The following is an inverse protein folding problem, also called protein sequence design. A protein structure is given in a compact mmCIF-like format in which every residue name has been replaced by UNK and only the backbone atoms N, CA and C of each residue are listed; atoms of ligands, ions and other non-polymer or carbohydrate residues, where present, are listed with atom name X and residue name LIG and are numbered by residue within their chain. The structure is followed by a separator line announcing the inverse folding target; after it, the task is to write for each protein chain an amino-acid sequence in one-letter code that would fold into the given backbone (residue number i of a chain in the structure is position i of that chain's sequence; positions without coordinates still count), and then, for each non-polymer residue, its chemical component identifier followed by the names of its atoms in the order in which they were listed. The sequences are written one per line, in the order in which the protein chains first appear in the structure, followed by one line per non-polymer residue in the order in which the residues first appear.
data_IF_792730276993
#
_entry.id   IF_792730276993
#
_cell.length_a   1.000
_cell.length_b   1.000
_cell.length_c   1.000
_cell.angle_alpha   90.00
_cell.angle_beta   90.00
_cell.angle_gamma   90.00
#
_symmetry.space_group_name_H-M   'P 1'
#
loop_
_entity.id
_entity.type
_entity.pdbx_description
1 polymer ?
#
# COMPACT_ATOMS: atom_id res chain seq x y z
N UNK A 1 -8.40 13.20 8.53
CA UNK A 1 -7.70 12.11 8.48
C UNK A 1 -7.63 11.67 7.03
N UNK A 2 -6.30 11.47 6.91
CA UNK A 2 -5.86 11.02 5.56
C UNK A 2 -5.89 9.42 5.03
N UNK A 3 -5.83 9.25 4.24
CA UNK A 3 -6.28 7.59 4.01
C UNK A 3 -5.23 7.72 2.36
N UNK A 4 -4.42 7.03 2.69
CA UNK A 4 -3.72 6.42 1.01
C UNK A 4 -2.82 5.15 0.60
N UNK A 5 -3.09 4.93 -0.33
CA UNK A 5 -1.86 3.27 -0.61
C UNK A 5 -0.67 3.59 -1.27
N UNK A 6 0.32 3.30 -0.48
CA UNK A 6 1.27 3.06 -1.72
C UNK A 6 1.95 1.31 -1.63
N UNK A 7 2.22 1.35 -3.44
CA UNK A 7 2.77 0.21 -4.07
C UNK A 7 4.02 -0.18 -3.32
N UNK A 8 4.22 -0.90 -2.59
CA UNK A 8 5.67 -1.41 -2.75
C UNK A 8 6.27 -1.69 -3.53
N UNK A 9 5.70 -2.97 -4.16
CA UNK A 9 5.40 -4.01 -5.13
C UNK A 9 4.53 -4.37 -6.26
N UNK A 10 4.68 -4.59 -7.46
CA UNK A 10 3.39 -4.56 -8.18
C UNK A 10 3.66 -5.38 -9.19
N UNK A 11 4.82 -7.00 -9.01
CA UNK A 11 4.86 -7.62 -10.35
C UNK A 11 3.93 -9.19 -9.47
N UNK A 12 3.47 -9.70 -10.47
CA UNK A 12 3.24 -11.06 -9.64
C UNK A 12 3.93 -12.18 -10.33
N UNK A 13 3.73 -13.10 -9.45
CA UNK A 13 4.58 -14.45 -9.22
C UNK A 13 6.13 -14.38 -9.26
N UNK A 14 7.33 -13.67 -10.16
CA UNK A 14 8.53 -13.17 -9.78
C UNK A 14 8.36 -11.70 -10.30
N UNK A 15 9.47 -11.56 -9.12
CA UNK A 15 10.52 -9.88 -9.37
C UNK A 15 11.32 -9.79 -10.52
N UNK A 16 10.88 -8.39 -10.95
CA UNK A 16 11.67 -7.98 -12.12
C UNK A 16 12.77 -6.73 -11.60
N UNK A 17 13.64 -6.43 -12.79
CA UNK A 17 14.11 -4.93 -12.75
C UNK A 17 14.05 -3.73 -12.14
N UNK A 18 12.09 -4.18 -12.78
CA UNK A 18 11.54 -2.96 -12.74
C UNK A 18 9.98 -2.54 -11.37
N UNK A 19 10.12 -3.74 -11.16
CA UNK A 19 8.23 -4.49 -10.06
C UNK A 19 9.07 -5.52 -8.59
N UNK A 20 9.05 -4.98 -8.03
CA UNK A 20 9.42 -5.67 -6.55
C UNK A 20 7.96 -6.56 -6.35
N UNK A 21 7.87 -7.65 -5.82
CA UNK A 21 6.57 -8.60 -5.34
C UNK A 21 5.66 -8.10 -4.23
N UNK A 22 4.40 -8.27 -4.49
CA UNK A 22 3.19 -7.74 -4.26
C UNK A 22 3.47 -6.83 -2.30
N UNK A 23 3.50 -6.07 -2.18
CA UNK A 23 3.41 -5.48 -1.05
C UNK A 23 2.63 -4.00 -1.50
N UNK A 24 1.47 -3.59 -0.35
CA UNK A 24 0.54 -2.41 -1.00
C UNK A 24 0.55 -2.00 0.92
N UNK A 25 1.26 -0.82 1.07
CA UNK A 25 1.09 0.07 2.59
C UNK A 25 -0.23 1.28 2.67
N UNK A 26 -1.38 0.74 3.13
CA UNK A 26 -2.15 1.35 3.35
C UNK A 26 -2.01 2.12 5.01
N UNK A 27 -1.86 3.78 4.60
CA UNK A 27 -1.71 4.74 5.58
C UNK A 27 -2.87 5.42 5.74
N UNK A 28 -3.67 5.41 7.40
CA UNK A 28 -4.94 6.00 7.73
C UNK A 28 -4.40 6.77 8.59
N UNK A 29 -4.29 7.52 8.90
CA UNK A 29 -3.82 8.76 9.63
C UNK A 29 -2.76 8.42 10.53
N UNK A 30 -2.64 7.95 11.89
CA UNK A 30 -1.36 7.06 12.26
C UNK A 30 -1.10 5.85 12.16
N UNK A 31 -2.13 5.11 11.50
CA UNK A 31 -2.00 3.79 11.51
C UNK A 31 -1.02 3.52 10.04
N UNK A 32 -0.82 2.02 9.90
CA UNK A 32 0.14 1.85 8.96
C UNK A 32 -0.36 -0.05 8.83
N UNK A 33 -0.76 -0.18 7.56
CA UNK A 33 -1.04 -1.41 7.80
C UNK A 33 -0.19 -2.12 6.04
N UNK A 34 0.23 -3.46 6.18
CA UNK A 34 0.90 -3.94 5.12
C UNK A 34 0.31 -5.14 4.67
N UNK A 35 0.10 -4.76 3.46
CA UNK A 35 -0.77 -6.24 2.96
C UNK A 35 -0.21 -6.86 1.71
N UNK A 36 0.42 -7.83 2.27
CA UNK A 36 1.40 -9.24 2.00
C UNK A 36 2.55 -8.25 1.63
N UNK A 37 3.65 -9.27 1.58
CA UNK A 37 5.05 -8.70 2.25
C UNK A 37 6.16 -9.93 1.39
N UNK A 38 5.88 -9.48 -0.15
CA UNK A 38 6.89 -10.25 -0.96
C UNK A 38 7.81 -10.13 -0.54
N UNK A 39 8.97 -11.24 -1.38
CA UNK A 39 10.56 -11.28 -1.36
C UNK A 39 11.49 -9.25 -1.64
N UNK A 40 11.84 -9.13 -1.09
CA UNK A 40 12.35 -7.38 -1.66
C UNK A 40 11.46 -6.62 -0.67
N UNK A 41 10.17 -6.78 -0.24
CA UNK A 41 9.31 -5.37 0.50
C UNK A 41 10.22 -4.80 1.18
N UNK A 42 11.32 -5.19 1.99
CA UNK A 42 11.67 -3.88 2.72
C UNK A 42 12.65 -3.69 2.35
N UNK A 43 13.82 -3.66 1.46
CA UNK A 43 14.67 -2.92 0.58
C UNK A 43 13.42 -1.67 -0.17
N UNK A 44 12.68 -2.28 -0.50
CA UNK A 44 11.49 -1.36 -1.50
C UNK A 44 11.30 0.26 -0.44
N UNK A 45 10.54 -0.20 0.44
CA UNK A 45 10.65 0.37 1.52
C UNK A 45 11.46 1.08 1.85
N UNK A 46 12.91 0.65 2.50
CA UNK A 46 14.12 1.60 2.60
C UNK A 46 14.30 2.24 1.43
N UNK A 47 13.97 2.07 0.15
CA UNK A 47 14.29 3.06 -1.18
C UNK A 47 13.44 4.03 -1.08
N UNK A 48 12.23 4.23 -0.34
CA UNK A 48 11.03 4.90 -1.08
C UNK A 48 10.73 5.76 0.06
N UNK A 49 9.79 5.13 1.10
CA UNK A 49 8.98 5.98 2.17
C UNK A 49 9.82 5.56 3.64
N UNK A 50 11.20 4.89 3.47
CA UNK A 50 11.74 4.63 4.82
C UNK A 50 11.14 2.93 5.28
N UNK A 51 11.42 2.55 6.10
CA UNK A 51 11.01 1.35 7.32
C UNK A 51 10.62 2.12 7.88
N UNK A 52 9.27 2.01 7.77
CA UNK A 52 8.39 2.38 9.10
C UNK A 52 7.60 1.65 9.82
N UNK A 53 7.40 1.87 11.18
CA UNK A 53 7.34 0.84 11.82
C UNK A 53 5.81 0.60 11.86
N UNK A 54 5.33 -0.66 11.44
CA UNK A 54 3.72 -1.04 10.57
C UNK A 54 3.10 -1.47 12.27
N UNK A 55 2.05 -1.28 11.95
CA UNK A 55 0.85 -1.74 13.33
C UNK A 55 0.58 -3.49 12.95
N UNK A 56 0.33 -3.58 11.41
CA UNK A 56 -0.14 -5.11 11.21
C UNK A 56 0.14 -5.51 9.60
N UNK A 57 0.53 -6.42 9.81
CA UNK A 57 0.62 -7.10 8.52
C UNK A 57 -0.76 -8.09 8.00
N UNK A 58 -1.09 -7.90 7.08
CA UNK A 58 -2.45 -8.89 6.47
C UNK A 58 -1.67 -9.45 5.25
N UNK A 59 -1.75 -10.44 5.03
CA UNK A 59 -0.95 -12.29 4.58
C UNK A 59 -2.15 -12.64 3.82
N UNK A 60 -2.40 -12.29 2.06
CA UNK A 60 -3.55 -12.96 1.58
C UNK A 60 -3.76 -14.61 1.42
N UNK A 61 -2.32 -15.09 0.85
CA UNK A 61 -2.58 -16.55 1.16
C UNK A 61 -0.82 -16.86 0.99
N UNK A 62 -0.04 -18.03 0.78
CA UNK A 62 1.02 -18.08 1.55
C UNK A 62 1.39 -19.15 0.03
N UNK A 63 1.16 -18.46 -1.08
CA UNK A 63 2.15 -18.24 -2.39
C UNK A 63 3.48 -17.63 -1.88
N UNK A 64 4.27 -18.24 -2.19
CA UNK A 64 5.98 -17.55 -1.69
C UNK A 64 5.99 -15.59 -1.70
N UNK A 65 5.57 -15.39 -2.99
CA UNK A 65 5.91 -14.08 -3.64
C UNK A 65 4.97 -13.01 -2.75
N UNK A 66 4.34 -13.52 -1.79
CA UNK A 66 3.13 -12.86 -1.05
C UNK A 66 3.59 -12.66 0.48
N UNK A 67 4.71 -13.48 0.49
CA UNK A 67 5.29 -13.42 2.41
C UNK A 67 6.73 -13.88 2.59
N UNK A 68 7.18 -14.16 1.66
CA UNK A 68 8.87 -14.21 1.62
C UNK A 68 10.12 -13.31 2.08
N UNK A 69 9.28 -12.00 2.16
CA UNK A 69 9.91 -10.97 3.13
C UNK A 69 9.54 -10.55 4.36
N UNK A 70 8.80 -11.02 4.65
CA UNK A 70 8.27 -10.91 6.04
C UNK A 70 9.21 -11.26 7.25
N UNK A 71 9.88 -12.90 7.17
CA UNK A 71 10.99 -13.11 8.29
C UNK A 71 12.18 -12.13 8.05
N UNK A 72 12.62 -11.97 6.93
CA UNK A 72 13.61 -10.58 7.07
C UNK A 72 13.45 -9.14 7.44
N UNK A 73 12.25 -8.61 7.15
CA UNK A 73 11.81 -7.35 7.69
C UNK A 73 11.33 -7.68 9.12
N UNK A 74 10.66 -8.75 9.53
CA UNK A 74 10.28 -8.98 11.39
C UNK A 74 12.08 -8.78 11.54
N UNK A 75 13.30 -9.30 11.01
CA UNK A 75 14.60 -9.29 11.89
C UNK A 75 15.25 -7.94 11.57
N UNK A 76 14.85 -7.17 10.70
CA UNK A 76 15.02 -5.74 10.22
C UNK A 76 14.58 -4.94 11.74
N UNK A 77 13.48 -5.06 11.92
CA UNK A 77 12.64 -4.55 13.22
C UNK A 77 13.52 -4.66 14.03
N UNK A 78 13.58 -6.33 14.66
CA UNK A 78 14.21 -6.34 15.57
C UNK A 78 15.91 -5.59 15.98
N UNK A 79 15.98 -5.69 14.62
CA UNK A 79 17.73 -4.88 14.57
C UNK A 79 17.66 -3.48 14.92
N UNK A 80 16.91 -2.46 14.71
CA UNK A 80 15.98 -1.33 15.03
C UNK A 80 16.16 -0.87 16.19
N UNK A 81 15.45 -1.81 17.01
CA UNK A 81 15.35 -2.03 18.49
C UNK A 81 13.64 -1.46 18.84
N UNK A 82 13.29 -2.23 17.73
CA UNK A 82 11.62 -2.09 17.95
C UNK A 82 11.07 -2.51 18.96
N UNK A 83 10.36 -1.40 19.78
CA UNK A 83 9.69 -2.14 20.77
C UNK A 83 8.16 -2.09 20.88
N UNK A 84 7.69 -1.67 20.04
CA UNK A 84 6.21 -2.00 19.92
C UNK A 84 5.54 -3.48 19.18
N UNK A 85 4.78 -4.03 19.57
CA UNK A 85 3.60 -4.94 19.04
C UNK A 85 3.83 -5.05 17.63
N UNK A 86 3.89 -6.20 16.91
CA UNK A 86 2.94 -6.07 15.77
C UNK A 86 2.44 -7.79 15.29
N UNK A 87 1.50 -7.28 15.03
CA UNK A 87 0.02 -8.64 14.72
C UNK A 87 0.67 -8.82 13.33
N UNK A 88 0.81 -10.23 12.57
CA UNK A 88 -0.01 -10.73 11.84
C UNK A 88 -1.00 -11.56 11.33
N UNK A 89 -1.71 -10.67 10.56
CA UNK A 89 -3.03 -11.23 9.74
C UNK A 89 -2.95 -12.19 8.77
N UNK A 90 -3.91 -13.89 8.86
CA UNK A 90 -4.08 -14.20 7.26
C UNK A 90 -4.80 -15.23 7.47
N UNK A 91 -4.67 -16.43 6.49
CA UNK A 91 -5.19 -17.25 6.28
C UNK A 91 -5.37 -18.19 7.33
N UNK A 92 -6.20 -19.57 7.98
CA UNK A 92 -5.90 -20.92 8.47
C UNK A 92 -4.14 -21.34 7.80
N UNK A 93 -3.35 -21.72 8.90
CA UNK A 93 -2.07 -22.44 8.49
C UNK A 93 -1.10 -20.93 8.46
N UNK A 94 -1.30 -20.15 9.12
CA UNK A 94 -0.64 -18.68 9.33
C UNK A 94 0.53 -19.16 10.48
N UNK A 95 0.29 -19.60 11.68
CA UNK A 95 0.69 -19.70 12.89
C UNK A 95 1.82 -21.42 11.91
N UNK A 96 1.68 -22.75 11.66
CA UNK A 96 2.29 -23.34 11.44
C UNK A 96 3.57 -22.82 10.31
N UNK A 97 3.00 -22.14 9.23
CA UNK A 97 3.99 -21.07 8.15
C UNK A 97 4.91 -20.65 9.06
N UNK A 98 4.52 -19.77 10.15
CA UNK A 98 5.36 -18.73 11.05
C UNK A 98 6.18 -19.20 11.60
N UNK A 99 5.66 -20.57 12.85
CA UNK A 99 6.32 -21.29 13.05
C UNK A 99 7.34 -22.19 12.83
N UNK A 100 7.54 -22.60 11.38
CA UNK A 100 8.46 -23.55 10.46
C UNK A 100 9.31 -22.14 10.29
N UNK A 101 9.30 -20.47 10.03
CA UNK A 101 10.02 -19.62 9.62
C UNK A 101 10.82 -19.39 10.68
N UNK A 102 10.48 -19.56 12.40
CA UNK A 102 11.10 -19.10 13.51
C UNK A 102 12.47 -19.05 13.50
N UNK A 103 12.94 -20.46 13.06
CA UNK A 103 14.64 -20.54 12.45
C UNK A 103 15.26 -19.59 11.88
N UNK A 104 14.81 -18.75 10.82
CA UNK A 104 15.05 -17.74 10.06
C UNK A 104 14.80 -16.45 10.68
N UNK A 105 14.00 -15.91 11.66
CA UNK A 105 14.16 -15.11 12.45
C UNK A 105 14.09 -14.62 13.68
N UNK A 106 14.12 -16.08 14.15
CA UNK A 106 14.68 -16.23 15.64
C UNK A 106 13.93 -15.10 16.46
N UNK A 107 14.56 -15.50 17.76
CA UNK A 107 14.26 -14.14 19.06
C UNK A 107 13.85 -12.92 18.49
N UNK A 108 12.87 -12.36 18.66
CA UNK A 108 12.44 -10.81 18.90
C UNK A 108 12.31 -10.11 19.89
N UNK A 109 13.06 -9.29 20.28
CA UNK A 109 13.04 -8.39 20.79
C UNK A 109 11.55 -7.72 21.62
N UNK A 110 10.72 -7.68 20.15
CA UNK A 110 8.88 -6.90 20.44
C UNK A 110 8.08 -8.24 20.79
N UNK A 111 6.88 -7.55 20.57
CA UNK A 111 5.77 -8.71 20.87
C UNK A 111 5.60 -8.96 19.16
N UNK A 112 5.07 -10.44 19.01
CA UNK A 112 5.22 -10.87 17.66
C UNK A 112 3.72 -11.94 17.91
N UNK A 113 2.46 -10.79 17.69
CA UNK A 113 1.02 -11.73 17.52
C UNK A 113 0.97 -12.12 15.88
N UNK A 114 -0.12 -13.64 16.22
CA UNK A 114 0.46 -14.14 15.00
C UNK A 114 -1.44 -14.36 15.14
N UNK A 115 -2.16 -14.00 14.04
CA UNK A 115 -4.06 -14.42 14.24
C UNK A 115 -4.19 -15.03 12.71
N UNK A 116 -5.06 -16.05 13.27
CA UNK A 116 -5.72 -16.59 12.18
C UNK A 116 -6.90 -16.12 11.29
N UNK A 117 -7.29 -15.77 10.53
CA UNK A 117 -8.44 -15.11 10.28
C UNK A 117 -9.16 -16.21 9.51
N UNK A 118 -11.16 -16.41 9.96
CA UNK A 118 -12.12 -17.46 9.36
C UNK A 118 -12.27 -16.64 7.97
N UNK A 119 -13.13 -17.04 6.97
CA UNK A 119 -13.39 -16.50 5.77
C UNK A 119 -14.87 -14.91 6.52
N UNK A 120 -14.70 -14.24 6.38
CA UNK A 120 -15.44 -12.96 6.61
C UNK A 120 -15.53 -12.31 8.25
N UNK A 121 -14.32 -12.84 8.87
CA UNK A 121 -13.89 -12.87 9.98
C UNK A 121 -13.08 -10.77 9.62
N UNK A 122 -13.85 -9.86 10.84
CA UNK A 122 -13.34 -9.14 10.89
C UNK A 122 -12.37 -8.24 11.96
N UNK A 123 -11.26 -7.50 11.53
CA UNK A 123 -10.12 -6.61 12.66
C UNK A 123 -10.81 -5.38 12.93
N UNK A 124 -11.78 -5.04 14.22
CA UNK A 124 -11.94 -4.03 14.34
C UNK A 124 -10.69 -2.62 14.73
N UNK A 125 -10.73 -1.58 14.31
CA UNK A 125 -10.11 -0.60 14.66
C UNK A 125 -10.18 0.51 15.02
N UNK A 126 -9.92 1.78 15.63
CA UNK A 126 -10.36 3.30 16.11
C UNK A 126 -11.14 3.90 14.97
N UNK A 127 -12.56 3.81 14.37
CA UNK A 127 -13.25 4.11 12.81
C UNK A 127 -12.96 3.46 12.24
N UNK A 128 -12.90 2.44 11.73
CA UNK A 128 -12.93 1.50 10.60
C UNK A 128 -12.62 -0.20 10.89
N UNK A 129 -12.65 -0.85 10.42
CA UNK A 129 -12.32 -2.06 10.44
C UNK A 129 -11.69 -2.78 8.83
N UNK A 130 -11.09 -3.98 9.21
CA UNK A 130 -10.49 -4.88 7.91
C UNK A 130 -11.16 -5.66 7.90
N UNK A 131 -11.68 -6.25 7.28
CA UNK A 131 -12.58 -7.55 6.85
C UNK A 131 -11.91 -8.83 5.56
N UNK A 132 -11.95 -9.72 6.16
CA UNK A 132 -11.33 -11.14 5.34
C UNK A 132 -12.32 -11.26 4.20
N UNK A 133 -11.84 -11.50 2.88
CA UNK A 133 -12.73 -11.65 1.79
C UNK A 133 -12.41 -13.12 1.40
N UNK A 134 -13.14 -14.22 1.05
CA UNK A 134 -12.64 -15.16 0.39
C UNK A 134 -12.51 -14.93 -0.39
N UNK A 135 -11.54 -15.80 -1.30
CA UNK A 135 -11.41 -15.37 -2.42
C UNK A 135 -11.40 -16.55 -3.06
N UNK A 136 -11.12 -16.87 -4.69
CA UNK A 136 -10.67 -17.59 -5.10
C UNK A 136 -9.57 -17.90 -6.20
N UNK A 137 -8.40 -18.52 -5.36
CA UNK A 137 -7.26 -18.64 -6.15
C UNK A 137 -6.82 -20.20 -5.70
N UNK A 138 -5.73 -20.55 -6.02
CA UNK A 138 -5.39 -21.74 -6.25
C UNK A 138 -3.99 -22.32 -5.10
N UNK A 139 -5.43 -21.96 -3.54
CA UNK A 139 -4.11 -21.65 -2.47
C UNK A 139 -5.38 -22.50 -1.58
N UNK A 140 -4.76 -23.21 -0.17
CA UNK A 140 -5.69 -24.43 0.34
C UNK A 140 -6.98 -22.93 0.88
N UNK A 141 -6.28 -21.72 1.24
CA UNK A 141 -6.89 -20.59 1.65
C UNK A 141 -6.44 -19.27 1.11
N UNK A 142 -7.55 -18.30 0.35
CA UNK A 142 -6.82 -17.24 -0.12
C UNK A 142 -7.87 -16.06 0.59
N UNK A 143 -7.42 -15.14 0.99
CA UNK A 143 -8.25 -14.00 1.23
C UNK A 143 -7.78 -12.66 0.27
N UNK A 144 -8.74 -11.83 0.00
CA UNK A 144 -8.84 -10.28 0.03
C UNK A 144 -9.09 -9.72 1.14
N UNK A 145 -9.14 -8.45 1.08
CA UNK A 145 -9.37 -7.74 2.42
C UNK A 145 -10.26 -6.52 1.85
N UNK A 146 -10.90 -5.89 2.89
CA UNK A 146 -11.69 -4.83 3.01
C UNK A 146 -11.50 -4.33 3.90
N UNK A 147 -10.39 -2.88 3.48
CA UNK A 147 -10.76 -1.61 4.71
C UNK A 147 -12.18 -0.89 4.58
N UNK A 148 -12.92 -0.72 5.67
CA UNK A 148 -14.34 0.06 5.96
C UNK A 148 -14.55 0.69 7.16
N UNK A 149 -14.32 2.28 6.52
CA UNK A 149 -14.38 3.28 7.51
C UNK A 149 -15.58 3.38 8.35
N UNK A 150 -16.06 3.36 9.11
CA UNK A 150 -17.43 3.85 10.18
C UNK A 150 -18.21 5.38 9.20
N UNK A 151 -18.97 5.35 9.08
CA UNK A 151 -20.18 6.15 8.72
C UNK A 151 -20.08 7.63 9.29
N UNK A 152 -19.64 8.65 9.02
CA UNK A 152 -19.57 9.96 9.77
C UNK A 152 -20.70 10.80 10.35
N UNK A 153 -20.50 10.95 11.09
CA UNK A 153 -21.81 12.41 11.04
C UNK A 153 -21.58 13.21 10.20
N UNK A 154 -22.95 13.70 9.72
CA UNK A 154 -23.37 14.42 9.00
C UNK A 154 -23.19 16.43 10.05
N UNK A 155 -23.16 17.02 8.78
CA UNK A 155 -22.62 18.50 8.97
C UNK A 155 -23.73 18.80 9.53
N UNK A 156 -23.24 20.15 10.66
CA UNK A 156 -23.86 20.38 11.68
C UNK A 156 -24.65 21.89 10.75
N UNK A 157 -26.05 22.04 11.10
CA UNK A 157 -25.99 23.41 10.64
C UNK A 157 -25.85 24.77 11.62
N UNK A 158 -25.00 25.45 11.61
CA UNK A 158 -24.57 26.17 12.99
C UNK A 158 -25.53 27.39 12.83
N UNK A 159 -26.03 27.70 11.91
CA UNK A 159 -27.37 28.37 12.35
C UNK A 159 -28.97 28.21 12.60
N UNK A 160 -28.55 26.91 12.53
CA UNK A 160 -30.07 26.30 12.72
C UNK A 160 -29.75 26.04 14.57
N UNK A 161 -28.44 25.65 14.60
CA UNK A 161 -28.23 25.65 16.08
C UNK A 161 -28.61 26.57 17.25
N UNK A 162 -27.83 27.58 16.45
CA UNK A 162 -27.47 28.85 17.58
C UNK A 162 -29.32 29.47 17.23
N UNK A 163 -30.02 29.50 16.79
CA UNK A 163 -31.40 29.74 16.31
C UNK A 163 -32.13 28.71 17.30
N UNK A 164 -31.79 27.88 18.02
CA UNK A 164 -32.17 26.91 19.03
C UNK A 164 -31.57 27.17 19.90
N UNK A 165 -30.82 28.27 20.12
CA UNK A 165 -30.21 28.64 21.77
C UNK A 165 -28.54 28.04 21.88
N UNK A 166 -28.20 27.03 20.88
CA UNK A 166 -26.60 26.24 21.02
C UNK A 166 -25.82 27.28 20.79
N UNK A 167 -25.01 27.92 21.98
CA UNK A 167 -23.96 28.86 21.49
C UNK A 167 -22.87 27.67 20.83
N UNK A 168 -21.86 28.57 19.71
CA UNK A 168 -21.24 28.26 18.91
C UNK A 168 -19.60 28.11 19.66
N UNK A 169 -18.99 27.17 19.64
CA UNK A 169 -17.89 26.32 20.39
C UNK A 169 -18.43 24.91 21.14
N UNK A 170 -17.81 24.51 21.97
CA UNK A 170 -17.48 23.18 22.75
C UNK A 170 -19.06 22.08 22.03
N UNK A 171 -19.77 22.88 22.25
CA UNK A 171 -21.48 22.38 22.43
C UNK A 171 -21.61 22.10 21.05
N UNK A 172 -21.37 22.68 20.00
CA UNK A 172 -21.31 21.95 18.66
C UNK A 172 -20.47 20.69 18.61
N UNK A 173 -19.72 20.85 18.85
CA UNK A 173 -18.70 19.56 19.23
C UNK A 173 -19.32 18.07 19.78
N UNK A 174 -20.49 18.67 20.94
CA UNK A 174 -20.91 17.73 21.69
C UNK A 174 -22.13 16.84 20.92
N UNK A 175 -22.76 18.19 19.62
CA UNK A 175 -24.12 17.54 18.97
C UNK A 175 -23.51 16.85 18.01
N UNK A 176 -22.16 17.21 17.41
CA UNK A 176 -21.72 16.48 16.67
C UNK A 176 -21.27 14.57 17.01
N UNK A 177 -21.32 15.11 18.42
CA UNK A 177 -20.63 13.51 19.28
C UNK A 177 -22.10 12.88 19.14
N UNK A 178 -23.31 13.15 19.23
CA UNK A 178 -24.55 12.41 18.90
C UNK A 178 -25.30 12.91 20.75
N UNK A 179 -24.67 14.01 21.24
CA UNK A 179 -25.09 14.67 22.83
C UNK A 179 -25.89 15.33 22.53
N UNK A 180 -27.30 15.44 23.41
CA UNK A 180 -28.12 16.70 23.44
C UNK A 180 -27.66 17.45 24.52
N UNK A 181 -27.65 18.78 23.83
CA UNK A 181 -27.18 19.89 24.60
C UNK A 181 -28.38 21.48 24.12
N UNK A 182 -28.61 21.66 25.59
CA UNK A 182 -29.93 22.45 26.22
C UNK A 182 -31.60 22.34 25.42
N UNK A 183 -31.76 20.53 25.50
CA UNK A 183 -32.52 20.10 24.99
C UNK A 183 -32.67 20.32 22.97
N UNK A 184 -31.77 20.73 22.70
CA UNK A 184 -31.51 20.55 21.21
C UNK A 184 -30.29 18.92 20.65
N UNK A 185 -31.33 18.54 19.86
CA UNK A 185 -31.27 16.91 19.48
C UNK A 185 -30.11 17.08 18.40
N UNK A 186 -29.40 16.20 18.39
CA UNK A 186 -28.38 16.16 17.04
C UNK A 186 -29.17 16.30 15.59
N UNK A 187 -29.98 15.18 15.80
CA UNK A 187 -31.10 14.97 14.61
C UNK A 187 -31.79 16.49 13.98
N UNK A 188 -31.78 17.14 14.65
CA UNK A 188 -32.57 18.80 14.69
C UNK A 188 -31.64 19.62 13.88
N UNK A 189 -30.37 19.57 13.85
CA UNK A 189 -29.26 20.11 13.25
C UNK A 189 -28.53 19.70 13.04
N UNK A 190 -28.09 18.22 12.62
CA UNK A 190 -27.15 17.67 11.73
C UNK A 190 -27.64 16.84 10.55
N UNK A 191 -27.03 17.51 9.27
CA UNK A 191 -27.24 16.40 8.43
C UNK A 191 -27.55 15.43 8.11
N UNK A 192 -27.73 14.10 7.14
CA UNK A 192 -27.83 13.27 6.94
C UNK A 192 -26.48 12.67 7.36
N UNK A 193 -25.67 11.09 8.11
CA UNK A 193 -24.75 10.75 8.11
C UNK A 193 -24.06 10.37 6.35
N UNK A 194 -22.99 10.42 7.22
CA UNK A 194 -21.76 10.55 5.54
C UNK A 194 -20.60 9.20 5.88
N UNK A 195 -21.12 8.26 4.56
CA UNK A 195 -20.24 7.32 4.44
C UNK A 195 -18.67 7.58 4.58
N UNK A 196 -18.27 6.10 5.55
CA UNK A 196 -16.56 6.06 5.34
C UNK A 196 -16.18 5.73 4.31
N UNK A 197 -14.55 5.63 3.83
CA UNK A 197 -14.47 5.53 2.57
C UNK A 197 -14.04 4.13 3.02
N UNK A 198 -14.15 3.47 1.51
CA UNK A 198 -13.83 1.99 1.77
C UNK A 198 -12.56 1.60 0.54
N UNK A 199 -11.77 0.51 1.15
CA UNK A 199 -11.12 0.16 -0.22
C UNK A 199 -11.15 -1.43 0.19
N UNK A 200 -10.86 -1.79 -1.26
CA UNK A 200 -10.71 -3.52 -1.27
C UNK A 200 -9.20 -3.94 -2.05
N UNK A 201 -8.98 -4.68 -1.50
CA UNK A 201 -7.52 -5.16 -2.52
C UNK A 201 -7.94 -6.72 -2.29
N UNK A 202 -7.83 -7.12 -3.45
CA UNK A 202 -8.43 -8.56 -4.13
C UNK A 202 -6.97 -9.73 -3.59
N UNK A 203 -5.87 -9.73 -3.24
CA UNK A 203 -5.23 -10.56 -3.41
C UNK A 203 -4.82 -10.92 -4.81
N UNK A 204 -4.02 -12.36 -4.87
CA UNK A 204 -4.98 -13.17 -5.96
C UNK A 204 -6.15 -13.89 -6.28
N UNK A 205 -6.91 -13.85 -7.44
CA UNK A 205 -8.11 -14.22 -7.09
C UNK A 205 -8.86 -14.37 -8.81
N UNK A 206 -8.95 -15.25 -9.04
CA UNK A 206 -10.05 -15.87 -9.78
C UNK A 206 -11.46 -14.88 -9.64
N UNK A 207 -12.43 -14.14 -10.77
CA UNK A 207 -13.51 -13.36 -10.72
C UNK A 207 -14.46 -14.50 -9.50
N UNK A 208 -14.49 -13.49 -8.61
CA UNK A 208 -15.76 -14.35 -7.99
C UNK A 208 -16.58 -13.56 -7.20
N UNK A 209 -18.02 -14.08 -6.73
CA UNK A 209 -19.13 -12.85 -6.21
C UNK A 209 -18.75 -12.55 -4.86
N UNK A 210 -18.24 -12.71 -4.27
CA UNK A 210 -17.70 -12.77 -2.81
C UNK A 210 -16.72 -11.35 -2.97
N UNK A 211 -15.66 -11.15 -3.51
CA UNK A 211 -14.66 -9.83 -4.11
C UNK A 211 -16.07 -8.89 -4.56
N UNK A 212 -16.38 -9.22 -5.48
CA UNK A 212 -17.94 -8.42 -5.96
C UNK A 212 -18.90 -7.47 -4.62
N UNK A 213 -19.40 -8.31 -4.38
CA UNK A 213 -20.00 -8.04 -3.15
C UNK A 213 -19.15 -7.01 -2.10
N UNK A 214 -18.05 -6.90 -1.85
CA UNK A 214 -17.40 -6.75 -1.06
C UNK A 214 -16.91 -5.10 -1.90
N UNK A 215 -16.22 -5.25 -2.82
CA UNK A 215 -16.11 -4.44 -3.90
C UNK A 215 -17.55 -3.54 -4.33
N UNK A 216 -18.47 -3.53 -4.06
CA UNK A 216 -19.71 -2.73 -4.25
C UNK A 216 -19.91 -1.73 -3.27
N UNK A 217 -19.64 0.11 -4.18
CA UNK A 217 -19.26 0.96 -4.14
C UNK A 217 -18.11 1.35 -3.66
N UNK A 218 -17.16 0.71 -3.76
CA UNK A 218 -15.68 1.00 -2.96
C UNK A 218 -15.36 2.52 -3.61
N UNK A 219 -14.81 2.99 -2.70
CA UNK A 219 -13.45 3.83 -3.47
C UNK A 219 -12.37 4.08 -4.08
N UNK A 220 -11.67 2.89 -4.10
CA UNK A 220 -10.41 1.80 -4.80
C UNK A 220 -10.58 0.44 -4.28
N UNK A 221 -10.78 0.12 -5.48
CA UNK A 221 -10.77 -1.21 -5.70
C UNK A 221 -9.12 -1.90 -6.27
N UNK A 222 -7.90 -2.22 -5.13
CA UNK A 222 -7.02 -3.16 -6.44
C UNK A 222 -6.98 -4.34 -5.91
N UNK A 223 -7.33 -4.97 -7.73
CA UNK A 223 -7.25 -5.77 -8.36
C UNK A 223 -5.99 -6.23 -8.79
N UNK A 224 -5.62 -7.65 -8.54
CA UNK A 224 -4.73 -8.49 -9.96
C UNK A 224 -5.39 -8.45 -10.86
N UNK A 225 -4.40 -8.47 -12.09
CA UNK A 225 -4.24 -8.07 -13.30
C UNK A 225 -2.97 -8.77 -14.01
N UNK A 226 -2.87 -10.22 -13.78
CA UNK A 226 -1.70 -11.04 -13.85
C UNK A 226 -1.69 -11.50 -15.38
N UNK A 227 -2.78 -10.96 -16.21
CA UNK A 227 -2.63 -11.41 -17.61
C UNK A 227 -4.10 -10.44 -18.47
N UNK A 228 -3.80 -10.36 -19.76
CA UNK A 228 -4.52 -9.91 -20.54
C UNK A 228 -5.52 -10.81 -20.77
N UNK A 229 -6.47 -10.39 -21.61
CA UNK A 229 -8.01 -11.07 -21.82
C UNK A 229 -7.47 -12.60 -23.18
N UNK A 230 -6.33 -12.20 -23.66
CA UNK A 230 -5.91 -13.00 -24.96
C UNK A 230 -5.52 -14.22 -23.74
N UNK A 231 -5.02 -14.45 -22.83
CA UNK A 231 -4.52 -15.53 -21.86
C UNK A 231 -5.61 -15.91 -20.58
N UNK A 232 -6.96 -15.51 -21.13
CA UNK A 232 -8.28 -15.83 -20.40
C UNK A 232 -8.09 -17.61 -19.46
N UNK A 233 -8.07 -18.22 -20.88
CA UNK A 233 -7.90 -19.67 -20.51
C UNK A 233 -6.70 -20.03 -19.19
N UNK A 234 -5.78 -19.45 -19.39
CA UNK A 234 -4.44 -19.44 -18.87
C UNK A 234 -5.08 -18.97 -17.20
N UNK A 235 -5.35 -17.43 -17.24
CA UNK A 235 -6.02 -17.04 -15.83
C UNK A 235 -6.95 -17.79 -15.53
N UNK A 236 -7.83 -18.57 -16.37
CA UNK A 236 -8.87 -19.58 -15.64
C UNK A 236 -8.05 -20.80 -14.81
N UNK A 237 -7.08 -21.07 -15.65
CA UNK A 237 -6.37 -21.93 -14.90
C UNK A 237 -5.23 -22.61 -13.26
N UNK A 238 -4.81 -20.83 -13.70
CA UNK A 238 -4.00 -20.52 -12.78
C UNK A 238 -4.57 -19.81 -11.32
N UNK A 239 -6.81 -19.59 -12.01
CA UNK A 239 -7.29 -19.03 -10.58
C UNK A 239 -6.97 -17.42 -10.26
N UNK A 240 -6.28 -17.21 -12.16
CA UNK A 240 -6.42 -15.38 -11.21
C UNK A 240 -6.77 -14.43 -12.69
N UNK A 241 -7.14 -13.83 -12.79
CA UNK A 241 -7.76 -12.76 -13.58
C UNK A 241 -6.88 -12.18 -14.58
N UNK A 242 -7.85 -11.62 -15.49
CA UNK A 242 -7.45 -10.89 -16.54
C UNK A 242 -7.66 -9.33 -16.56
N UNK A 243 -6.90 -8.55 -16.92
CA UNK A 243 -7.46 -7.40 -16.91
C UNK A 243 -8.92 -6.21 -17.33
N UNK A 244 -9.09 -7.41 -18.27
CA UNK A 244 -10.79 -7.17 -18.60
C UNK A 244 -11.97 -7.88 -17.33
N UNK A 245 -11.55 -8.92 -16.91
CA UNK A 245 -11.95 -9.18 -15.65
C UNK A 245 -12.29 -8.64 -14.67
N UNK A 246 -11.02 -8.27 -14.23
CA UNK A 246 -11.14 -6.91 -13.56
C UNK A 246 -11.81 -5.74 -13.66
N UNK A 247 -11.80 -5.07 -14.52
CA UNK A 247 -12.81 -4.12 -15.23
C UNK A 247 -14.15 -4.36 -15.10
N UNK A 248 -14.68 -5.79 -15.89
CA UNK A 248 -15.84 -6.01 -15.68
C UNK A 248 -16.46 -5.78 -14.32
N UNK A 249 -15.46 -6.35 -13.31
CA UNK A 249 -16.24 -6.67 -11.69
C UNK A 249 -15.96 -5.15 -11.73
N UNK A 250 -14.97 -4.32 -11.54
CA UNK A 250 -15.16 -3.16 -10.88
C UNK A 250 -16.13 -2.06 -11.54
N UNK A 251 -16.62 -2.52 -12.93
CA UNK A 251 -18.28 -1.66 -13.59
C UNK A 251 -19.54 -2.25 -12.90
N UNK A 252 -19.73 -3.51 -12.73
CA UNK A 252 -20.65 -4.51 -12.01
C UNK A 252 -20.74 -4.18 -10.21
N UNK A 253 -19.97 -3.91 -9.68
CA UNK A 253 -19.78 -3.23 -8.69
C UNK A 253 -19.59 -1.98 -7.89
N UNK A 254 -19.79 -1.06 -9.51
CA UNK A 254 -19.34 0.59 -9.13
C UNK A 254 -18.76 1.02 -8.20
N UNK A 255 -17.38 0.51 -8.69
CA UNK A 255 -16.17 1.20 -8.05
C UNK A 255 -15.57 2.34 -8.84
N UNK A 256 -15.13 3.48 -7.40
CA UNK A 256 -14.68 4.57 -8.29
C UNK A 256 -13.86 4.91 -8.85
N UNK A 257 -12.03 3.82 -8.59
CA UNK A 257 -11.20 3.83 -9.39
C UNK A 257 -10.54 2.42 -9.10
N UNK A 258 -10.52 1.66 -10.52
CA UNK A 258 -9.64 0.46 -10.46
C UNK A 258 -8.34 0.74 -10.28
N UNK A 259 -7.40 -0.04 -9.83
CA UNK A 259 -6.09 -0.32 -9.39
C UNK A 259 -5.52 -1.45 -9.89
N UNK A 260 -4.85 -1.63 -11.04
CA UNK A 260 -4.54 -3.26 -11.68
C UNK A 260 -3.13 -3.44 -10.92
N UNK A 261 -3.08 -4.30 -10.35
CA UNK A 261 -1.54 -4.90 -9.86
C UNK A 261 -1.08 -6.35 -10.37
N UNK A 262 0.01 -6.59 -9.58
CA UNK A 262 0.12 -8.04 -10.15
C UNK A 262 0.72 -8.49 -11.44
N UNK A 263 1.22 -7.35 -11.91
CA UNK A 263 1.47 -7.62 -13.51
C UNK A 263 2.32 -8.95 -13.68
N UNK A 264 1.77 -9.99 -14.40
CA UNK A 264 3.30 -10.53 -15.10
C UNK A 264 4.15 -9.72 -15.43
N UNK A 265 5.27 -10.86 -15.32
CA UNK A 265 6.75 -9.90 -16.14
C UNK A 265 6.89 -9.93 -17.73
N UNK A 266 5.93 -10.83 -18.23
CA UNK A 266 5.17 -10.86 -19.87
C UNK A 266 4.67 -9.49 -20.28
N UNK A 267 4.75 -8.33 -19.36
CA UNK A 267 3.56 -7.19 -19.88
C UNK A 267 4.09 -5.73 -18.90
N UNK A 268 4.35 -5.12 -19.85
CA UNK A 268 4.53 -3.59 -19.66
C UNK A 268 3.89 -2.95 -18.99
N UNK A 269 2.65 -3.52 -18.57
CA UNK A 269 1.28 -3.02 -17.96
C UNK A 269 0.30 -2.23 -18.46
N UNK A 270 1.21 -1.38 -19.44
CA UNK A 270 0.46 -0.27 -20.29
C UNK A 270 -1.12 -1.14 -21.28
N UNK A 271 -0.69 -1.95 -22.14
CA UNK A 271 -1.64 -2.98 -22.57
C UNK A 271 -2.68 -4.13 -21.63
N UNK A 272 -2.50 -3.52 -20.39
CA UNK A 272 -3.65 -4.30 -19.16
C UNK A 272 -4.23 -3.54 -18.92
N UNK A 273 -3.99 -2.26 -18.68
CA UNK A 273 -4.49 -0.94 -18.40
C UNK A 273 -5.25 -0.31 -19.80
N UNK A 274 -4.93 -0.49 -20.87
CA UNK A 274 -5.62 0.09 -22.02
C UNK A 274 -6.71 -0.85 -22.24
N UNK A 275 -6.50 -2.58 -22.33
CA UNK A 275 -7.51 -3.24 -22.09
C UNK A 275 -8.68 -3.17 -21.13
N UNK A 276 -8.65 -2.56 -19.68
CA UNK A 276 -9.39 -2.77 -18.94
C UNK A 276 -10.20 -1.36 -19.09
N UNK A 277 -9.43 -0.23 -19.50
CA UNK A 277 -10.38 1.05 -20.09
C UNK A 277 -11.14 0.88 -20.76
N UNK A 278 -10.96 0.02 -21.66
CA UNK A 278 -12.35 -0.12 -22.47
C UNK A 278 -13.35 -0.93 -22.06
N UNK A 279 -13.37 -1.04 -20.99
CA UNK A 279 -14.64 -1.57 -19.75
C UNK A 279 -14.82 -0.99 -19.28
N UNK A 280 -13.81 -0.04 -18.01
CA UNK A 280 -13.77 0.55 -17.14
C UNK A 280 -13.15 1.96 -17.10
N UNK A 281 -13.56 2.63 -17.36
CA UNK A 281 -12.20 4.13 -17.84
C UNK A 281 -11.82 4.56 -16.79
N UNK A 282 -12.44 4.49 -15.19
CA UNK A 282 -11.46 4.70 -14.59
C UNK A 282 -10.64 3.67 -13.57
N UNK A 283 -9.51 3.50 -14.88
CA UNK A 283 -8.36 2.43 -14.52
C UNK A 283 -7.32 2.60 -14.24
N UNK A 284 -6.18 2.16 -13.46
CA UNK A 284 -4.82 2.86 -13.60
C UNK A 284 -4.24 1.48 -13.28
N UNK A 285 -2.85 0.99 -14.01
CA UNK A 285 -2.02 -0.28 -14.08
C UNK A 285 -1.03 1.01 -13.32
N UNK A 286 -0.87 0.09 -11.92
CA UNK A 286 -0.14 0.82 -10.94
C UNK A 286 1.69 -0.16 -11.07
N UNK A 287 2.60 0.93 -10.50
CA UNK A 287 4.13 0.87 -10.64
C UNK A 287 4.37 0.61 -9.05
N UNK A 288 5.70 0.41 -8.94
CA UNK A 288 6.27 0.36 -7.88
C UNK A 288 6.70 2.04 -7.29
N UNK A 289 6.22 2.10 -6.25
CA UNK A 289 6.16 3.18 -5.43
C UNK A 289 5.33 3.99 -5.83
N UNK A 290 4.53 4.03 -6.82
CA UNK A 290 2.94 4.83 -6.84
C UNK A 290 2.30 4.89 -5.54
N UNK A 291 1.28 6.00 -5.44
CA UNK A 291 0.67 6.65 -4.28
C UNK A 291 -0.57 6.73 -4.87
N UNK A 292 -2.05 6.01 -4.12
CA UNK A 292 -3.12 6.58 -4.47
C UNK A 292 -3.25 7.27 -2.75
N UNK A 293 -4.01 8.62 -3.30
CA UNK A 293 -4.65 9.50 -2.30
C UNK A 293 -6.42 9.08 -2.08
N UNK A 294 -6.85 9.01 -1.09
CA UNK A 294 -8.44 8.55 -1.31
C UNK A 294 -8.75 9.70 -0.34
N UNK A 295 -9.26 10.99 -0.84
CA UNK A 295 -10.06 12.46 0.15
C UNK A 295 -11.25 11.17 0.28
N UNK A 296 -12.15 12.09 1.32
CA UNK A 296 -13.37 11.68 1.66
C UNK A 296 -14.41 12.00 0.20
N UNK A 297 -15.24 11.32 0.27
CA UNK A 297 -16.16 11.45 -1.19
C UNK A 297 -16.56 12.90 -1.48
N UNK A 298 -17.12 13.64 -0.40
CA UNK A 298 -17.42 14.81 -0.71
C UNK A 298 -16.04 15.87 -1.14
N UNK A 299 -14.66 15.62 -0.93
CA UNK A 299 -14.09 16.20 -1.38
C UNK A 299 -13.39 16.04 -2.69
N UNK A 300 -13.93 15.03 -3.05
CA UNK A 300 -13.29 14.26 -4.59
C UNK A 300 -13.10 12.88 -4.47
N UNK A 301 -12.58 12.50 -5.85
CA UNK A 301 -11.96 11.61 -6.23
C UNK A 301 -10.68 10.45 -5.48
N UNK A 302 -10.72 9.32 -5.56
CA UNK A 302 -9.22 8.74 -5.31
C UNK A 302 -8.44 9.34 -6.57
N UNK A 303 -7.33 9.78 -6.17
CA UNK A 303 -6.15 10.39 -7.33
C UNK A 303 -4.78 9.87 -6.91
N UNK A 304 -4.16 9.43 -8.13
CA UNK A 304 -2.67 8.70 -8.66
C UNK A 304 -1.94 9.69 -8.82
N UNK A 305 -0.89 9.09 -7.28
CA UNK A 305 0.14 10.00 -7.16
C UNK A 305 1.65 9.34 -8.36
N UNK A 306 2.37 9.33 -9.27
CA UNK A 306 3.78 8.68 -9.86
C UNK A 306 4.78 9.23 -8.91
N UNK A 307 5.27 8.20 -8.97
CA UNK A 307 6.81 8.04 -7.99
C UNK A 307 7.71 9.08 -8.57
N UNK A 308 7.72 9.19 -9.99
CA UNK A 308 8.43 10.40 -10.67
C UNK A 308 7.80 11.60 -10.72
N UNK A 309 6.67 12.01 -10.76
CA UNK A 309 6.11 13.17 -10.32
C UNK A 309 6.52 13.32 -9.11
N UNK A 310 6.36 12.77 -8.39
CA UNK A 310 7.24 13.20 -6.58
C UNK A 310 8.45 13.35 -6.15
N UNK A 311 9.03 12.82 -7.45
CA UNK A 311 10.55 12.92 -7.40
C UNK A 311 11.04 14.54 -8.05
N UNK A 312 10.11 14.10 -8.71
CA UNK A 312 10.39 15.85 -9.76
C UNK A 312 10.08 17.22 -8.69
N UNK A 313 9.12 16.76 -7.92
CA UNK A 313 8.28 18.14 -6.98
C UNK A 313 9.87 18.23 -5.86
N UNK A 314 10.09 17.15 -5.39
CA UNK A 314 11.33 17.18 -4.27
C UNK A 314 12.31 17.46 -4.86
N UNK A 315 12.72 17.13 -6.06
CA UNK A 315 13.97 18.15 -6.83
C UNK A 315 13.94 19.63 -6.64
N UNK A 316 12.56 20.09 -6.98
CA UNK A 316 12.41 21.57 -7.73
C UNK A 316 12.34 22.23 -6.45
N UNK A 317 11.78 21.50 -5.32
CA UNK A 317 11.21 22.27 -4.09
C UNK A 317 12.79 22.47 -3.62
N UNK A 318 13.91 21.04 -3.83
CA UNK A 318 15.29 21.30 -3.45
C UNK A 318 16.24 22.25 -4.09
N UNK A 319 15.71 22.19 -5.28
CA UNK A 319 16.56 23.35 -5.40
C UNK A 319 16.29 25.07 -5.78
N UNK A 320 15.08 25.23 -5.25
CA UNK A 320 14.86 25.96 -4.97
C UNK A 320 15.28 26.96 -3.59
N UNK A 321 15.62 25.95 -2.83
CA UNK A 321 16.81 26.57 -1.69
C UNK A 321 18.02 27.31 -1.45
N UNK A 322 18.62 26.90 -3.03
CA UNK A 322 20.08 26.97 -2.92
C UNK A 322 20.59 28.24 -4.01
N UNK A 323 19.05 28.72 -4.28
CA UNK A 323 19.51 30.08 -4.86
C UNK A 323 19.89 31.18 -3.93
N UNK A 324 20.71 31.24 -3.26
CA UNK A 324 21.52 32.20 -2.11
C UNK A 324 22.67 33.14 -3.27
N UNK A 325 22.53 34.07 -3.78
CA UNK A 325 23.35 35.27 -4.74
C UNK A 325 24.91 34.32 -4.55
N UNK A 326 25.66 34.46 -5.14
CA UNK A 326 26.78 34.20 -5.15
C UNK A 326 27.74 36.19 -4.23
N UNK A 327 28.24 35.39 -3.53
CA UNK A 327 28.87 36.71 -2.84
C UNK A 327 29.90 37.60 -4.79
N UNK A 328 29.69 38.43 -4.50
CA UNK A 328 30.44 39.22 -5.76
C UNK A 328 32.02 38.88 -5.35
N UNK A 329 32.88 38.16 -6.27
CA UNK A 329 34.09 38.15 -6.34
C UNK A 329 34.74 39.12 -7.49
N UNK A 330 34.63 40.53 -6.65
CA UNK A 330 35.81 41.60 -7.13
C UNK A 330 37.19 41.73 -6.38
N UNK A 331 38.26 41.20 -6.56
CA UNK A 331 39.38 41.26 -5.82
C UNK A 331 40.47 40.52 -6.46
N UNK A 332 41.29 40.91 -7.51
CA UNK A 332 42.42 40.01 -7.95
C UNK A 332 43.58 40.03 -7.54
N UNK A 333 44.82 39.10 -8.16
CA UNK A 333 46.07 39.39 -8.35
C UNK A 333 46.91 37.83 -7.90
N UNK A 334 47.62 37.31 -8.93
CA UNK A 334 48.80 36.97 -8.75
C UNK A 334 49.34 35.88 -7.89
N UNK A 335 49.61 35.15 -9.41
CA UNK A 335 50.96 33.35 -9.08
C UNK A 335 52.11 33.84 -8.20
N UNK A 336 52.75 32.69 -8.32
CA UNK A 336 53.48 31.64 -9.46
C UNK A 336 53.74 30.23 -9.19
N UNK A 337 53.15 29.32 -9.89
CA UNK A 337 54.38 28.07 -10.19
C UNK A 337 55.38 27.86 -9.20
N UNK A 338 55.09 26.05 -8.64
CA UNK A 338 56.31 25.29 -9.12
C UNK A 338 55.84 24.12 -8.88
N UNK A 339 55.63 22.86 -9.84
CA UNK A 339 56.77 21.67 -10.19
C UNK A 339 56.45 20.57 -9.16
N UNK A 340 56.43 19.49 -9.63
CA UNK A 340 57.23 18.29 -9.17
C UNK A 340 55.52 16.88 -8.99
N UNK A 341 55.81 16.36 -10.34
CA UNK A 341 55.59 15.01 -10.57
C UNK A 341 56.77 14.28 -9.59
N UNK A 342 56.08 12.90 -8.92
CA UNK A 342 56.55 12.21 -10.13
C UNK A 342 55.40 10.28 -10.66
N UNK A 343 55.91 9.95 -11.10
CA UNK A 343 54.77 8.58 -12.06
C UNK A 343 54.61 7.52 -11.22
N UNK A 344 53.93 6.72 -11.47
CA UNK A 344 53.50 5.49 -10.62
C UNK A 344 54.76 4.41 -10.78
N UNK A 345 54.77 3.43 -10.27
CA UNK A 345 55.28 2.08 -9.85
C UNK A 345 54.19 1.17 -10.18
N UNK A 346 54.87 0.28 -11.37
CA UNK A 346 53.88 -0.96 -11.68
C UNK A 346 54.12 -1.94 -10.74
N UNK A 347 53.13 -3.12 -10.51
CA UNK A 347 53.19 -4.55 -10.96
C UNK A 347 53.57 -5.44 -9.46
N UNK A 348 52.14 -6.27 -9.00
CA UNK A 348 52.79 -7.67 -8.66
C UNK A 348 51.49 -8.56 -9.07
N UNK A 349 51.77 -9.81 -9.65
CA UNK A 349 50.82 -10.94 -10.33
C UNK A 349 50.13 -11.31 -9.19
N UNK A 350 49.50 -11.80 -8.65
CA UNK A 350 48.86 -13.27 -7.85
C UNK A 350 48.63 -14.25 -8.61
N UNK A 351 48.89 -15.03 -8.63
CA UNK A 351 48.53 -16.83 -9.17
C UNK A 351 47.36 -17.29 -9.37
N UNK A 352 46.80 -17.80 -10.24
CA UNK A 352 45.65 -18.68 -10.33
C UNK A 352 45.48 -19.96 -8.81
N UNK A 353 44.15 -19.76 -8.99
CA UNK A 353 43.94 -21.16 -8.11
C UNK A 353 43.42 -22.21 -9.01
N UNK A 354 43.04 -23.71 -8.84
CA UNK A 354 43.15 -25.03 -9.89
C UNK A 354 40.99 -24.91 -8.87
N UNK A 355 40.64 -25.75 -10.05
CA UNK A 355 39.38 -26.63 -9.72
C UNK A 355 39.41 -27.62 -8.94
N UNK A 356 38.22 -27.54 -7.66
CA UNK A 356 38.06 -28.87 -6.73
C UNK A 356 36.76 -29.16 -7.57
N UNK A 357 37.04 -30.58 -7.83
CA UNK A 357 36.00 -31.72 -8.08
C UNK A 357 34.94 -31.77 -7.00
N UNK A 358 33.96 -32.05 -7.58
CA UNK A 358 33.01 -32.71 -6.40
C UNK A 358 33.04 -34.21 -6.56
N UNK A 359 32.05 -34.86 -5.57
CA UNK A 359 31.54 -35.85 -5.54
C UNK A 359 29.78 -35.51 -5.47
#
# INVERSE_FOLDING_TARGET
MDLSLFFAGTAGSVPSARRGLPAVLVRRGGDRLLFDCGEGTQRQLLRSVGLLDLDSVFITHFHADHWLGLPGMLKSFALRERSEPLTVYGPPGLHELMDAMRIIYGRLPYELDIVELAPTDTVPRDGYLVAAIPVRHKANAAFGYALVEDPRPGHLDPQLAARLGVTPGPDFGRLQRGETVDGVKPEQVMGPTREGRKLVISGDSAPCEALAIAAHEADVLVHEATFTHEEAERARLTQHSTARQAAELARAADVRLLALTHVSSRYAGGELRDEARAVFPATEALRDFDTIHVPFPERGRATLERWSERLSRERAQAGGQDAAPAPDASGGRDTPRAAGDPAPRSGEAHPAAEPVASP
#
